data_IF_205474418992
#
_entry.id   IF_205474418992
#
_cell.length_a   1.000
_cell.length_b   1.000
_cell.length_c   1.000
_cell.angle_alpha   90.00
_cell.angle_beta   90.00
_cell.angle_gamma   90.00
#
_symmetry.space_group_name_H-M   'P 1'
#
loop_
_entity.id
_entity.type
_entity.pdbx_description
1 polymer ?
#
# COMPACT_ATOMS: atom_id res chain seq x y z
N UNK A 1 -68.76 -14.98 -4.99
CA UNK A 1 -67.81 -14.04 -4.31
C UNK A 1 -66.34 -14.16 -4.22
N UNK A 2 -65.70 -13.45 -5.79
CA UNK A 2 -64.45 -12.97 -5.11
C UNK A 2 -63.84 -11.89 -5.61
N UNK A 3 -63.61 -10.98 -5.07
CA UNK A 3 -63.27 -9.36 -5.39
C UNK A 3 -61.40 -9.90 -5.43
N UNK A 4 -61.17 -10.31 -6.57
CA UNK A 4 -60.03 -10.16 -7.09
C UNK A 4 -58.92 -8.50 -6.42
N UNK A 5 -58.43 -8.52 -5.14
CA UNK A 5 -57.51 -7.58 -4.68
C UNK A 5 -56.57 -7.41 -5.88
N UNK A 6 -56.27 -6.08 -7.30
CA UNK A 6 -55.43 -6.18 -7.85
C UNK A 6 -54.15 -4.86 -7.03
N UNK A 7 -53.50 -6.05 -6.41
CA UNK A 7 -52.20 -5.23 -5.35
C UNK A 7 -51.96 -3.87 -6.28
N UNK A 8 -51.51 -2.91 -5.79
CA UNK A 8 -51.34 -1.74 -6.48
C UNK A 8 -49.49 -2.10 -6.20
N UNK A 9 -48.66 -2.33 -6.98
CA UNK A 9 -47.47 -2.27 -7.50
C UNK A 9 -47.26 -1.00 -7.28
N UNK A 10 -46.59 -0.06 -6.40
CA UNK A 10 -46.08 1.38 -6.26
C UNK A 10 -44.78 1.55 -7.11
N UNK A 11 -44.75 2.41 -8.04
CA UNK A 11 -43.25 2.91 -8.63
C UNK A 11 -43.27 3.99 -7.70
N UNK A 12 -41.36 3.83 -7.95
CA UNK A 12 -40.77 4.83 -7.12
C UNK A 12 -41.13 6.52 -7.75
N UNK A 13 -41.09 7.06 -7.07
CA UNK A 13 -41.20 8.91 -7.58
C UNK A 13 -39.79 8.96 -7.95
N UNK A 14 -39.63 10.14 -9.25
CA UNK A 14 -38.34 10.57 -9.18
C UNK A 14 -37.61 11.34 -8.56
N UNK A 15 -38.75 11.87 -7.25
CA UNK A 15 -38.64 12.90 -6.59
C UNK A 15 -37.35 12.01 -5.25
N UNK A 16 -37.95 10.74 -5.16
CA UNK A 16 -37.67 9.70 -4.47
C UNK A 16 -36.01 9.79 -4.59
N UNK A 17 -35.58 9.28 -5.92
CA UNK A 17 -34.41 9.07 -6.43
C UNK A 17 -33.42 10.54 -6.43
N UNK A 18 -33.95 11.37 -6.83
CA UNK A 18 -33.14 12.51 -6.65
C UNK A 18 -32.84 12.89 -4.83
N UNK A 19 -33.50 12.43 -4.27
CA UNK A 19 -32.99 13.12 -2.67
C UNK A 19 -31.89 11.76 -2.53
N UNK A 20 -32.23 10.86 -2.66
CA UNK A 20 -31.65 9.61 -2.85
C UNK A 20 -29.40 9.91 -2.77
N UNK A 21 -29.86 10.37 -4.44
CA UNK A 21 -28.62 10.55 -5.20
C UNK A 21 -27.95 11.61 -4.69
N UNK A 22 -28.38 13.07 -4.24
CA UNK A 22 -28.24 13.84 -3.61
C UNK A 22 -27.27 13.24 -2.26
N UNK A 23 -28.15 13.08 -1.22
CA UNK A 23 -27.49 12.01 0.06
C UNK A 23 -26.03 11.13 -0.48
N UNK A 24 -26.45 10.76 -1.22
CA UNK A 24 -24.83 9.65 -1.51
C UNK A 24 -23.85 10.50 -2.41
N UNK A 25 -24.43 11.74 -3.19
CA UNK A 25 -23.29 12.32 -3.74
C UNK A 25 -22.39 13.14 -2.40
N UNK A 26 -23.46 13.60 -1.10
CA UNK A 26 -22.48 14.24 -0.01
C UNK A 26 -21.62 13.60 0.37
N UNK A 27 -21.94 12.27 0.71
CA UNK A 27 -20.89 11.25 1.30
C UNK A 27 -19.82 11.25 0.83
N UNK A 28 -20.18 10.65 -0.19
CA UNK A 28 -19.09 10.69 -1.71
C UNK A 28 -18.11 11.51 -1.78
N UNK A 29 -18.82 12.63 -1.57
CA UNK A 29 -17.78 14.11 -1.56
C UNK A 29 -16.73 14.17 -0.10
N UNK A 30 -16.93 13.72 1.25
CA UNK A 30 -16.42 13.39 1.88
C UNK A 30 -15.60 12.29 1.79
N UNK A 31 -16.24 10.83 2.05
CA UNK A 31 -15.66 9.64 2.04
C UNK A 31 -14.70 9.54 1.12
N UNK A 32 -14.16 10.00 -0.03
CA UNK A 32 -13.43 9.53 -1.52
C UNK A 32 -12.04 10.42 -0.66
N UNK A 33 -11.76 11.38 -1.06
CA UNK A 33 -10.31 11.83 -0.50
C UNK A 33 -10.13 11.14 0.92
N UNK A 34 -10.63 10.90 1.80
CA UNK A 34 -10.55 9.83 3.06
C UNK A 34 -10.02 9.13 3.34
N UNK A 35 -10.76 7.96 2.25
CA UNK A 35 -10.23 6.62 1.62
C UNK A 35 -9.03 6.95 0.91
N UNK A 36 -8.64 7.88 -0.01
CA UNK A 36 -7.81 7.92 -0.84
C UNK A 36 -6.19 7.78 -0.03
N UNK A 37 -6.79 9.08 1.22
CA UNK A 37 -5.74 9.04 2.31
C UNK A 37 -5.53 8.15 3.54
N UNK A 38 -6.34 7.20 3.13
CA UNK A 38 -6.27 5.49 4.26
C UNK A 38 -5.17 4.92 3.56
N UNK A 39 -5.86 4.89 2.35
CA UNK A 39 -4.93 3.64 1.36
C UNK A 39 -3.58 4.49 1.32
N UNK A 40 -3.54 5.65 0.96
CA UNK A 40 -1.62 6.31 0.54
C UNK A 40 -0.69 5.56 2.31
N UNK A 41 -1.63 5.92 3.94
CA UNK A 41 -0.87 5.24 4.89
C UNK A 41 -0.55 3.89 4.58
N UNK A 42 -1.75 2.74 4.30
CA UNK A 42 -1.54 1.53 4.40
C UNK A 42 -0.30 1.34 3.32
N UNK A 43 0.09 1.67 2.45
CA UNK A 43 1.30 1.79 1.50
C UNK A 43 2.23 1.92 2.42
N UNK A 44 2.52 2.90 2.55
CA UNK A 44 3.74 3.69 3.45
C UNK A 44 3.71 2.45 5.33
N UNK A 45 2.92 1.92 5.60
CA UNK A 45 3.43 0.91 6.22
C UNK A 45 3.71 -0.41 5.65
N UNK A 46 3.12 -0.84 4.59
CA UNK A 46 3.67 -2.31 3.45
C UNK A 46 4.84 -0.86 3.08
N UNK A 47 5.25 -0.44 2.35
CA UNK A 47 6.68 -0.24 2.49
C UNK A 47 7.93 -0.21 3.39
N UNK A 48 7.40 0.50 4.51
CA UNK A 48 8.17 0.24 5.75
C UNK A 48 8.85 -1.26 6.27
N UNK A 49 7.63 -2.04 6.33
CA UNK A 49 7.47 -3.46 6.63
C UNK A 49 8.10 -4.46 5.40
N UNK A 50 8.09 -3.96 4.37
CA UNK A 50 8.75 -4.76 3.00
C UNK A 50 10.54 -3.92 3.27
N UNK A 51 11.38 -2.94 3.66
CA UNK A 51 12.28 -2.85 3.98
C UNK A 51 13.02 -3.42 5.25
N UNK A 52 12.29 -3.70 6.32
CA UNK A 52 12.77 -3.90 7.68
C UNK A 52 12.50 -5.84 6.69
N UNK A 53 11.68 -6.65 6.08
CA UNK A 53 11.60 -7.57 5.61
C UNK A 53 13.61 -7.88 4.87
N UNK A 54 13.53 -6.82 3.91
CA UNK A 54 14.57 -7.24 3.06
C UNK A 54 15.53 -6.72 4.04
N UNK A 55 15.99 -6.05 5.00
CA UNK A 55 16.77 -5.91 6.42
C UNK A 55 17.12 -7.76 6.68
N UNK A 56 16.29 -8.32 7.61
CA UNK A 56 16.59 -9.26 7.87
C UNK A 56 16.55 -10.18 6.46
N UNK A 57 15.65 -10.40 5.68
CA UNK A 57 16.73 -11.12 4.33
C UNK A 57 18.60 -11.43 3.79
N UNK A 58 18.67 -10.07 4.19
CA UNK A 58 20.12 -9.36 3.81
C UNK A 58 20.74 -9.93 5.09
N UNK A 59 20.12 -9.84 6.39
CA UNK A 59 21.60 -10.67 7.10
C UNK A 59 21.69 -12.17 6.70
N UNK A 60 20.05 -12.81 6.90
CA UNK A 60 20.46 -14.26 6.69
C UNK A 60 21.24 -14.59 5.28
N UNK A 61 21.43 -13.57 3.82
CA UNK A 61 22.31 -13.65 2.86
C UNK A 61 23.82 -13.59 3.57
N UNK A 62 23.85 -12.81 4.36
CA UNK A 62 25.24 -12.41 5.36
C UNK A 62 25.95 -13.88 6.08
N UNK A 63 24.81 -14.41 6.34
CA UNK A 63 25.11 -15.80 7.10
C UNK A 63 25.68 -16.51 6.20
N UNK A 64 25.39 -16.64 4.94
CA UNK A 64 25.47 -18.25 3.97
C UNK A 64 26.47 -17.39 3.35
N UNK A 65 26.39 -16.57 2.39
CA UNK A 65 27.25 -15.99 1.81
C UNK A 65 28.96 -15.12 1.84
N UNK A 66 28.94 -14.62 3.07
CA UNK A 66 29.85 -13.41 3.91
C UNK A 66 29.60 -12.53 3.15
N UNK A 67 28.76 -11.79 2.45
CA UNK A 67 28.52 -10.17 1.89
C UNK A 67 26.84 -9.81 1.65
N UNK A 68 26.88 -8.68 1.53
CA UNK A 68 25.47 -8.64 1.16
C UNK A 68 25.10 -9.01 0.09
N UNK A 69 23.65 -9.08 -0.52
CA UNK A 69 23.16 -9.39 -2.07
C UNK A 69 22.92 -8.09 -2.46
N UNK A 70 23.23 -7.69 -3.82
CA UNK A 70 23.24 -7.00 -4.89
C UNK A 70 21.91 -7.05 -5.43
N UNK A 71 21.16 -7.89 -5.25
CA UNK A 71 19.70 -8.19 -6.18
C UNK A 71 18.77 -8.69 -5.43
N UNK A 72 17.78 -8.33 -5.44
CA UNK A 72 16.42 -9.04 -5.33
C UNK A 72 16.36 -10.33 -5.33
N UNK A 73 16.67 -10.78 -6.61
CA UNK A 73 16.29 -12.45 -6.57
C UNK A 73 17.18 -13.12 -5.11
N UNK A 74 19.12 -12.35 -4.99
CA UNK A 74 19.29 -13.26 -3.51
C UNK A 74 18.58 -13.21 -1.87
N UNK A 75 17.53 -12.06 -2.11
CA UNK A 75 16.64 -11.81 -0.88
C UNK A 75 15.53 -12.80 -0.81
N UNK A 76 14.65 -13.26 -2.41
CA UNK A 76 13.55 -13.39 -2.58
C UNK A 76 13.86 -15.18 -2.12
N UNK A 77 14.57 -15.51 -2.22
CA UNK A 77 15.45 -17.21 -2.45
C UNK A 77 15.67 -17.33 -0.54
N UNK A 78 15.10 -16.38 0.14
CA UNK A 78 15.51 -15.94 1.79
C UNK A 78 14.35 -15.62 2.35
N UNK A 79 13.24 -15.42 1.58
CA UNK A 79 12.22 -15.54 2.22
C UNK A 79 11.56 -13.99 1.75
N UNK A 80 11.74 -12.93 1.26
CA UNK A 80 11.43 -11.68 1.15
C UNK A 80 10.64 -11.95 -0.05
N UNK A 81 9.27 -10.91 0.24
CA UNK A 81 8.64 -11.07 -0.83
C UNK A 81 8.57 -9.72 -1.04
N UNK A 82 8.26 -8.98 -2.51
CA UNK A 82 8.03 -7.61 -2.67
C UNK A 82 6.10 -7.48 -2.62
N UNK A 83 5.33 -6.14 -2.26
CA UNK A 83 4.47 -5.88 -2.36
C UNK A 83 4.23 -5.42 -3.62
N UNK A 84 3.17 -5.96 -4.67
CA UNK A 84 2.78 -5.15 -5.65
C UNK A 84 2.46 -3.84 -5.98
N UNK A 85 2.67 -2.91 -4.62
CA UNK A 85 2.72 -1.58 -5.05
C UNK A 85 3.42 -1.00 -4.61
N UNK A 86 4.57 -1.49 -4.78
CA UNK A 86 6.43 -1.76 -3.97
C UNK A 86 7.11 -1.90 -5.40
N UNK A 87 7.74 0.11 -5.25
CA UNK A 87 9.04 -1.21 -6.44
C UNK A 87 10.49 -0.68 -5.24
N UNK A 88 10.84 -1.68 -5.10
CA UNK A 88 12.46 -2.15 -4.03
C UNK A 88 13.61 -2.26 -4.30
N UNK A 89 14.96 -1.76 -3.73
CA UNK A 89 15.96 -1.29 -4.48
C UNK A 89 16.96 -1.60 -3.19
N UNK A 90 18.08 -2.05 -3.52
CA UNK A 90 19.19 -2.95 -2.72
C UNK A 90 20.44 -2.59 -3.12
N UNK A 91 21.26 -1.77 -1.99
CA UNK A 91 22.60 -1.38 -2.66
C UNK A 91 23.66 -1.53 -1.73
N UNK A 92 24.04 -2.44 -1.75
CA UNK A 92 25.34 -3.36 -0.41
C UNK A 92 26.57 -2.38 -1.03
N UNK A 93 27.38 -2.81 0.44
CA UNK A 93 28.90 -2.96 0.23
C UNK A 93 28.88 -3.93 1.06
N UNK A 94 30.17 -4.07 0.54
CA UNK A 94 30.98 -5.76 1.72
C UNK A 94 30.50 -5.40 2.94
N UNK A 95 30.48 -4.41 4.08
CA UNK A 95 30.37 -4.55 5.21
C UNK A 95 29.07 -3.58 5.60
N UNK A 96 28.41 -3.04 4.51
CA UNK A 96 26.50 -2.56 5.03
C UNK A 96 26.04 -2.52 3.79
N UNK A 97 24.38 -2.16 3.74
CA UNK A 97 23.76 -2.07 2.79
C UNK A 97 22.40 -0.89 3.04
N UNK A 98 21.96 -0.62 1.92
CA UNK A 98 20.75 0.01 2.25
C UNK A 98 19.58 -0.80 1.80
N UNK A 99 18.46 -0.64 2.16
CA UNK A 99 17.06 -1.51 1.54
C UNK A 99 16.02 -0.29 1.03
N UNK A 100 15.88 -0.15 0.30
CA UNK A 100 14.78 0.88 -0.43
C UNK A 100 13.71 0.36 -0.99
N UNK A 101 11.96 0.84 -0.15
CA UNK A 101 11.15 0.62 -0.95
C UNK A 101 10.38 2.44 -1.17
N UNK A 102 9.96 2.27 -2.88
CA UNK A 102 9.16 3.62 -2.75
C UNK A 102 8.22 2.48 -3.73
N UNK A 103 6.92 3.46 -2.86
CA UNK A 103 5.49 3.35 -3.39
C UNK A 103 4.90 3.66 -4.18
N UNK A 104 4.22 3.40 -5.69
CA UNK A 104 4.14 3.08 -6.90
C UNK A 104 2.31 3.78 -7.06
N UNK A 105 1.86 3.41 -5.79
CA UNK A 105 0.20 3.42 -5.97
C UNK A 105 0.23 4.49 -5.04
N UNK A 106 -0.42 5.53 -5.53
CA UNK A 106 -1.09 6.68 -5.30
C UNK A 106 -0.17 7.99 -4.58
N UNK A 107 1.31 8.06 -4.94
CA UNK A 107 1.96 8.31 -4.55
C UNK A 107 2.75 9.06 -5.93
N UNK A 108 3.90 9.92 -5.68
CA UNK A 108 4.90 10.19 -6.79
C UNK A 108 6.03 10.21 -6.30
N UNK A 109 6.98 9.26 -7.17
CA UNK A 109 8.30 8.99 -6.90
C UNK A 109 8.96 9.20 -6.22
N UNK A 110 8.97 11.05 -5.78
CA UNK A 110 9.49 11.68 -4.95
C UNK A 110 9.22 11.23 -3.31
N UNK A 111 7.88 10.63 -3.64
CA UNK A 111 7.25 10.68 -2.07
C UNK A 111 7.08 9.25 -1.90
N UNK A 112 6.50 8.71 -0.99
CA UNK A 112 6.72 7.34 -0.32
C UNK A 112 7.91 6.33 -0.27
N UNK A 113 9.04 7.06 -0.12
CA UNK A 113 10.00 6.32 -0.19
C UNK A 113 10.55 5.94 0.95
N UNK A 114 11.14 4.94 1.11
CA UNK A 114 11.49 4.41 2.45
C UNK A 114 12.81 3.48 2.69
N UNK A 115 13.70 3.94 3.53
CA UNK A 115 15.08 4.06 3.54
C UNK A 115 15.41 3.59 4.51
N UNK A 116 15.54 2.07 4.94
CA UNK A 116 16.57 1.16 5.58
C UNK A 116 18.08 1.67 5.35
N UNK A 117 18.63 1.72 6.43
CA UNK A 117 20.58 1.67 6.15
C UNK A 117 21.13 0.99 7.19
N UNK A 118 21.92 -0.45 6.96
CA UNK A 118 22.49 -0.65 8.29
C UNK A 118 23.47 -0.20 8.76
N UNK A 119 24.30 0.67 8.42
CA UNK A 119 25.06 1.27 9.59
C UNK A 119 24.27 1.88 10.10
N UNK A 120 23.02 2.82 10.14
CA UNK A 120 22.57 3.48 11.38
C UNK A 120 21.82 2.55 12.01
N UNK A 121 21.08 1.56 11.47
CA UNK A 121 19.62 0.92 12.25
C UNK A 121 18.35 1.75 12.01
N UNK A 122 18.44 2.74 10.86
CA UNK A 122 17.81 3.69 11.42
C UNK A 122 16.34 3.37 9.51
N UNK A 123 15.36 3.68 9.78
CA UNK A 123 14.55 3.68 8.52
C UNK A 123 13.79 5.07 8.44
N UNK A 124 14.53 5.99 7.56
CA UNK A 124 14.34 7.57 7.04
C UNK A 124 12.77 7.40 5.75
N UNK A 125 12.44 7.87 6.05
CA UNK A 125 10.68 7.92 5.03
C UNK A 125 10.67 9.10 4.53
N UNK A 126 10.24 9.28 3.30
CA UNK A 126 9.33 10.51 3.03
C UNK A 126 8.31 10.26 2.64
N UNK A 127 7.14 10.20 3.43
CA UNK A 127 5.75 9.93 3.07
C UNK A 127 4.67 10.08 1.92
N UNK A 128 3.96 9.76 1.52
CA UNK A 128 2.91 10.40 0.55
C UNK A 128 2.33 11.12 1.10
N UNK A 129 1.91 12.49 -0.05
CA UNK A 129 1.24 13.24 0.36
C UNK A 129 0.03 13.28 -0.40
#
# INVERSE_FOLDING_TARGET
MNRLRLRAEGGFTLIELLVVIAIIGILAAIAIPQFSAYRRRGYDSDAKSAVKNMATAQEAYYVDVNTYSSTIGGLTARGFKQGSNLTVATTPTQTTFTAQATVTAGCTAATGVHTFSSSTGLITSTVCN
#
